data_IF_158828075602
#
_entry.id   IF_158828075602
#
_cell.length_a   1.000
_cell.length_b   1.000
_cell.length_c   1.000
_cell.angle_alpha   90.00
_cell.angle_beta   90.00
_cell.angle_gamma   90.00
#
_symmetry.space_group_name_H-M   'P 1'
#
loop_
_entity.id
_entity.type
_entity.pdbx_description
1 polymer ?
#
# COMPACT_ATOMS: atom_id res chain seq x y z
N UNK A 1 -20.05 4.17 -4.37
CA UNK A 1 -19.37 4.78 -3.32
C UNK A 1 -18.72 3.51 -3.60
N UNK A 2 -17.25 3.58 -4.45
CA UNK A 2 -16.07 2.96 -4.39
C UNK A 2 -15.16 2.40 -2.59
N UNK A 3 -15.85 1.53 -2.25
CA UNK A 3 -15.10 1.32 -0.79
C UNK A 3 -13.98 0.66 -1.06
N UNK A 4 -13.28 2.29 -0.26
CA UNK A 4 -11.41 2.16 -0.22
C UNK A 4 -10.98 0.98 -0.56
N UNK A 5 -10.11 0.24 -1.85
CA UNK A 5 -9.75 -0.62 -2.36
C UNK A 5 -8.21 -0.70 -1.48
N UNK A 6 -7.90 -1.85 -0.18
CA UNK A 6 -6.02 -1.67 -0.05
C UNK A 6 -5.43 -2.30 -0.86
N UNK A 7 -4.21 -1.78 -1.60
CA UNK A 7 -3.82 -2.76 -2.65
C UNK A 7 -2.54 -2.90 -2.14
N UNK A 8 -2.07 -4.07 -1.62
CA UNK A 8 -0.99 -4.42 -1.40
C UNK A 8 -0.01 -4.89 -2.25
N UNK A 9 1.24 -4.43 -2.44
CA UNK A 9 2.47 -4.24 -3.12
C UNK A 9 3.64 -5.28 -2.68
N UNK A 10 4.21 -6.54 -3.17
CA UNK A 10 5.12 -6.55 -2.98
C UNK A 10 6.77 -6.48 -3.38
N UNK A 11 7.58 -5.97 -3.37
CA UNK A 11 8.69 -6.33 -3.05
C UNK A 11 9.92 -7.37 -2.91
N UNK A 12 11.11 -7.37 -3.31
CA UNK A 12 11.75 -8.33 -2.97
C UNK A 12 12.24 -8.77 -1.32
N UNK A 13 11.71 -7.71 -0.57
CA UNK A 13 12.08 -8.05 0.59
C UNK A 13 10.81 -7.54 2.00
N UNK A 14 9.76 -6.73 1.29
CA UNK A 14 8.75 -5.91 1.94
C UNK A 14 7.60 -6.39 1.26
N UNK A 15 6.59 -6.01 2.28
CA UNK A 15 4.76 -5.77 1.84
C UNK A 15 4.79 -4.59 1.94
N UNK A 16 4.23 -3.72 0.93
CA UNK A 16 3.91 -2.33 1.25
C UNK A 16 2.25 -2.72 1.09
N UNK A 17 1.64 -1.86 2.18
CA UNK A 17 0.10 -1.70 2.08
C UNK A 17 -0.20 -0.14 1.70
N UNK A 18 -1.33 -0.13 0.50
CA UNK A 18 -1.48 1.41 0.44
C UNK A 18 -3.09 1.15 0.64
N UNK A 19 -3.47 2.61 1.41
CA UNK A 19 -4.52 2.47 1.65
C UNK A 19 -5.22 3.80 1.32
N UNK A 20 -6.14 4.18 0.44
CA UNK A 20 -6.38 5.55 -0.22
C UNK A 20 -5.33 6.22 -1.11
N UNK A 21 -4.39 5.63 -1.47
CA UNK A 21 -3.14 6.13 -2.35
C UNK A 21 -1.95 6.21 -0.99
N UNK A 22 -1.82 6.05 -0.38
CA UNK A 22 -1.11 6.55 0.78
C UNK A 22 -0.59 5.22 1.31
N UNK A 23 0.64 4.76 1.26
CA UNK A 23 1.37 3.53 1.87
C UNK A 23 1.75 3.95 3.22
N UNK A 24 1.37 2.05 3.99
CA UNK A 24 1.86 2.79 5.58
C UNK A 24 3.40 2.66 5.64
N UNK A 25 4.29 2.24 4.68
CA UNK A 25 5.55 2.72 4.64
C UNK A 25 6.28 3.86 4.71
N UNK A 26 5.40 5.03 4.54
CA UNK A 26 5.99 6.12 4.51
C UNK A 26 6.43 6.58 3.44
N UNK A 27 6.29 6.34 2.61
CA UNK A 27 6.73 6.30 1.10
C UNK A 27 8.37 6.14 1.37
N UNK A 28 8.56 5.38 2.34
CA UNK A 28 10.32 4.86 2.10
C UNK A 28 9.57 3.09 1.37
N UNK A 29 10.21 3.10 0.37
CA UNK A 29 10.26 2.03 -0.34
C UNK A 29 10.97 0.59 0.10
#
# INVERSE_FOLDING_TARGET
MARGREIVVRDSNRFHHFKSGTCSCNDYW
#
